data_IF_969681329535
#
_entry.id   IF_969681329535
#
_cell.length_a   1.000
_cell.length_b   1.000
_cell.length_c   1.000
_cell.angle_alpha   90.00
_cell.angle_beta   90.00
_cell.angle_gamma   90.00
#
_symmetry.space_group_name_H-M   'P 1'
#
loop_
_entity.id
_entity.type
_entity.pdbx_description
1 polymer ?
#
# COMPACT_ATOMS: atom_id res chain seq x y z
N UNK A 1 -8.26 3.32 -23.78
CA UNK A 1 -7.69 2.38 -23.06
C UNK A 1 -8.03 1.70 -21.52
N UNK A 2 -8.92 2.49 -20.68
CA UNK A 2 -9.21 1.59 -19.57
C UNK A 2 -10.01 0.49 -19.01
N UNK A 3 -11.04 0.91 -20.63
CA UNK A 3 -12.11 -0.55 -19.94
C UNK A 3 -11.48 -1.69 -20.74
N UNK A 4 -10.60 -1.40 -21.92
CA UNK A 4 -9.93 -2.65 -22.17
C UNK A 4 -9.03 -3.13 -21.06
N UNK A 5 -7.85 -2.62 -20.78
CA UNK A 5 -6.50 -2.58 -19.55
C UNK A 5 -7.85 -3.54 -18.21
N UNK A 6 -9.12 -2.71 -17.63
CA UNK A 6 -10.20 -3.83 -16.70
C UNK A 6 -10.15 -4.82 -17.28
N UNK A 7 -11.00 -5.07 -18.59
CA UNK A 7 -11.02 -6.57 -19.13
C UNK A 7 -9.67 -7.43 -19.42
N UNK A 8 -8.79 -6.89 -19.62
CA UNK A 8 -7.26 -7.92 -19.91
C UNK A 8 -7.09 -8.49 -18.96
N UNK A 9 -7.09 -7.51 -17.29
CA UNK A 9 -6.72 -7.98 -16.68
C UNK A 9 -7.07 -8.90 -15.76
N UNK A 10 -8.59 -9.68 -15.98
CA UNK A 10 -9.62 -10.37 -15.69
C UNK A 10 -9.19 -11.64 -16.62
N UNK A 11 -9.30 -11.43 -17.91
CA UNK A 11 -9.38 -12.39 -19.05
C UNK A 11 -7.57 -13.09 -19.12
N UNK A 12 -7.00 -12.25 -19.58
CA UNK A 12 -5.75 -12.85 -19.46
C UNK A 12 -4.90 -13.17 -18.02
N UNK A 13 -4.72 -11.62 -17.26
CA UNK A 13 -3.81 -11.99 -15.98
C UNK A 13 -4.44 -13.16 -14.78
N UNK A 14 -6.42 -13.05 -15.00
CA UNK A 14 -6.60 -14.01 -14.25
C UNK A 14 -6.81 -13.38 -12.46
N UNK A 15 -6.92 -12.12 -12.46
CA UNK A 15 -7.27 -10.64 -11.65
C UNK A 15 -8.85 -10.75 -11.28
N UNK A 16 -9.31 -10.59 -9.92
CA UNK A 16 -10.53 -10.79 -9.23
C UNK A 16 -11.05 -9.18 -10.02
N UNK A 17 -12.19 -9.20 -10.19
CA UNK A 17 -13.12 -7.84 -10.63
C UNK A 17 -12.63 -6.86 -9.58
N UNK A 18 -12.76 -7.16 -8.26
CA UNK A 18 -11.66 -6.07 -6.94
C UNK A 18 -10.93 -5.49 -7.05
N UNK A 19 -9.25 -6.64 -7.60
CA UNK A 19 -8.22 -6.12 -8.16
C UNK A 19 -8.42 -5.34 -9.23
N UNK A 20 -8.77 -5.63 -10.29
CA UNK A 20 -8.55 -5.17 -11.40
C UNK A 20 -9.49 -3.78 -11.13
N UNK A 21 -10.65 -3.41 -10.68
CA UNK A 21 -11.47 -2.47 -10.38
C UNK A 21 -10.05 -1.31 -9.80
N UNK A 22 -9.31 -1.68 -8.18
CA UNK A 22 -8.68 -1.22 -8.12
C UNK A 22 -7.35 -0.50 -9.10
N UNK A 23 -6.62 -1.33 -9.45
CA UNK A 23 -5.88 -1.56 -9.85
C UNK A 23 -6.15 0.13 -11.20
N UNK A 24 -6.91 -0.54 -12.13
CA UNK A 24 -7.60 0.84 -12.83
C UNK A 24 -7.59 2.35 -12.13
N UNK A 25 -8.58 2.39 -11.12
CA UNK A 25 -8.89 3.77 -10.22
C UNK A 25 -7.49 3.96 -9.75
N UNK A 26 -6.62 3.00 -9.62
CA UNK A 26 -4.75 3.82 -9.49
C UNK A 26 -4.19 4.31 -10.27
N UNK A 27 -4.54 3.83 -11.77
CA UNK A 27 -4.12 4.44 -12.61
C UNK A 27 -4.56 5.78 -12.73
N UNK A 28 -5.52 6.10 -12.32
CA UNK A 28 -6.38 7.88 -12.62
C UNK A 28 -5.31 8.23 -11.63
N UNK A 29 -5.17 8.08 -10.13
CA UNK A 29 -4.38 8.32 -9.39
C UNK A 29 -2.84 8.82 -9.54
N UNK A 30 -1.80 7.68 -10.56
CA UNK A 30 -0.79 8.04 -10.51
C UNK A 30 -0.99 8.73 -11.91
N UNK A 31 -1.55 9.44 -12.63
CA UNK A 31 -1.93 10.27 -13.73
C UNK A 31 -1.42 11.48 -13.27
N UNK A 32 -3.27 12.00 -12.27
CA UNK A 32 -2.86 13.04 -11.27
C UNK A 32 -1.64 13.22 -10.67
N UNK A 33 -1.22 12.25 -10.29
CA UNK A 33 0.28 12.31 -9.20
C UNK A 33 1.27 13.22 -10.04
N UNK A 34 1.26 12.27 -10.97
CA UNK A 34 2.61 12.38 -11.67
C UNK A 34 2.31 13.97 -12.65
N UNK A 35 1.19 14.03 -13.60
CA UNK A 35 0.81 15.97 -13.59
C UNK A 35 1.72 16.73 -12.92
N UNK A 36 0.97 16.83 -11.53
CA UNK A 36 1.63 17.58 -10.49
C UNK A 36 2.90 17.48 -10.36
N UNK A 37 3.74 16.49 -9.84
CA UNK A 37 4.87 16.12 -9.91
C UNK A 37 5.99 16.56 -10.87
N UNK A 38 5.35 16.52 -12.17
CA UNK A 38 6.12 16.94 -13.25
C UNK A 38 5.95 18.58 -14.13
N UNK A 39 4.93 18.72 -13.49
CA UNK A 39 4.17 20.23 -14.05
C UNK A 39 3.79 19.71 -16.14
N UNK A 40 3.58 18.21 -16.20
CA UNK A 40 3.14 18.20 -17.58
C UNK A 40 1.49 17.22 -17.14
N UNK A 41 0.91 17.67 -18.11
CA UNK A 41 -0.70 17.15 -17.72
C UNK A 41 -0.29 15.93 -18.86
N UNK A 42 -0.45 14.65 -17.98
CA UNK A 42 -0.58 13.69 -18.50
C UNK A 42 -1.85 12.22 -18.06
N UNK A 43 -2.40 11.71 -19.09
CA UNK A 43 -3.33 11.15 -19.23
C UNK A 43 -3.15 9.32 -19.38
N UNK A 44 -2.13 8.60 -18.28
CA UNK A 44 -2.17 7.67 -18.81
C UNK A 44 -2.51 6.35 -19.55
N UNK A 45 -3.86 6.86 -19.47
CA UNK A 45 -5.04 6.09 -20.65
C UNK A 45 -4.68 6.58 -22.14
N UNK A 46 -4.19 7.85 -22.34
CA UNK A 46 -4.14 8.57 -23.67
C UNK A 46 -2.91 8.55 -23.94
N UNK A 47 -1.82 7.77 -23.53
CA UNK A 47 -0.41 7.96 -23.41
C UNK A 47 -0.12 6.60 -24.52
N UNK A 48 0.50 6.72 -26.24
CA UNK A 48 1.00 5.61 -27.14
C UNK A 48 2.23 5.83 -27.35
N UNK A 49 3.20 6.29 -26.03
CA UNK A 49 4.40 5.97 -26.10
C UNK A 49 4.78 4.72 -25.07
N UNK A 50 5.12 3.76 -25.26
CA UNK A 50 5.49 2.59 -24.80
C UNK A 50 7.14 3.01 -23.82
N UNK A 51 7.77 4.05 -24.35
CA UNK A 51 8.81 4.00 -23.72
C UNK A 51 8.86 5.44 -22.58
N UNK A 52 7.81 6.36 -22.44
CA UNK A 52 6.89 6.75 -21.67
C UNK A 52 6.59 6.52 -20.33
N UNK A 53 5.45 5.24 -20.81
CA UNK A 53 5.17 4.42 -20.03
C UNK A 53 5.92 3.67 -19.00
N UNK A 54 6.93 3.24 -19.49
CA UNK A 54 7.85 2.59 -19.00
C UNK A 54 8.75 3.37 -17.89
N UNK A 55 8.87 4.74 -18.70
CA UNK A 55 9.99 5.43 -17.31
C UNK A 55 8.80 5.63 -16.12
N UNK A 56 7.56 6.26 -16.61
CA UNK A 56 6.54 6.40 -15.65
C UNK A 56 6.28 5.06 -14.84
N UNK A 57 6.24 4.00 -15.03
CA UNK A 57 6.44 2.74 -14.40
C UNK A 57 7.53 2.76 -13.70
N UNK A 58 8.60 3.29 -14.02
CA UNK A 58 9.99 3.02 -13.08
C UNK A 58 9.95 4.13 -12.14
N UNK A 59 9.91 5.20 -12.10
CA UNK A 59 9.24 6.14 -11.60
C UNK A 59 8.32 6.11 -10.11
N UNK A 60 7.66 4.95 -10.22
CA UNK A 60 6.67 4.82 -9.19
C UNK A 60 7.31 3.41 -8.45
N UNK A 61 8.69 2.59 -9.28
CA UNK A 61 9.06 1.62 -8.36
C UNK A 61 9.51 1.75 -7.47
N UNK A 62 10.19 0.49 -6.47
CA UNK A 62 10.62 0.46 -5.25
C UNK A 62 12.14 1.54 -5.15
N UNK A 63 12.62 1.45 -5.92
CA UNK A 63 13.83 2.59 -6.38
C UNK A 63 13.50 4.00 -6.95
N UNK A 64 12.48 3.88 -7.78
CA UNK A 64 11.81 5.18 -8.33
C UNK A 64 11.77 6.42 -7.35
N UNK A 65 11.61 8.05 -8.81
CA UNK A 65 11.70 9.01 -7.73
C UNK A 65 10.55 8.71 -7.27
N UNK A 66 9.03 8.51 -7.12
CA UNK A 66 7.89 8.50 -6.76
C UNK A 66 7.57 7.43 -5.88
N UNK A 67 8.66 6.39 -5.19
CA UNK A 67 8.72 4.77 -4.71
C UNK A 67 7.46 5.48 -3.36
N UNK A 68 7.57 6.43 -2.67
CA UNK A 68 6.59 6.52 -1.54
C UNK A 68 5.25 7.01 -2.16
N UNK A 69 4.89 7.26 -3.43
CA UNK A 69 3.45 7.00 -3.70
C UNK A 69 3.35 5.43 -4.52
N UNK A 70 4.56 5.61 -4.98
CA UNK A 70 4.10 3.94 -5.32
C UNK A 70 3.71 2.55 -4.59
N UNK A 71 4.13 2.96 -2.98
CA UNK A 71 3.92 2.21 -2.06
C UNK A 71 1.95 2.36 -1.58
N UNK A 72 1.56 3.41 -2.34
CA UNK A 72 -0.21 3.64 -1.93
C UNK A 72 -0.51 2.37 -1.67
N UNK A 73 -1.67 2.11 -1.05
CA UNK A 73 -2.60 1.00 -0.98
C UNK A 73 -1.75 -0.25 -0.91
N UNK A 74 -0.31 -0.30 0.04
CA UNK A 74 0.24 -1.69 0.00
C UNK A 74 0.71 -2.12 -1.49
N UNK A 75 1.48 -1.08 -2.20
CA UNK A 75 2.45 -1.43 -3.38
C UNK A 75 1.00 -1.43 -4.78
N UNK A 76 -0.34 -1.29 -4.04
CA UNK A 76 -1.46 -1.31 -5.39
C UNK A 76 -1.07 -0.85 -6.71
N UNK A 77 -0.67 0.96 -6.02
CA UNK A 77 -0.16 2.20 -6.80
C UNK A 77 0.94 1.72 -8.34
N UNK A 78 2.31 0.86 -7.24
CA UNK A 78 3.32 0.41 -8.35
C UNK A 78 2.93 -0.85 -9.29
N UNK A 79 2.20 -1.27 -8.93
CA UNK A 79 1.38 -2.69 -9.44
C UNK A 79 0.68 -2.45 -10.23
N UNK A 80 -0.51 -1.33 -9.96
CA UNK A 80 -1.22 -1.26 -11.32
C UNK A 80 -0.49 -0.16 -12.46
N UNK A 81 0.65 0.62 -12.34
CA UNK A 81 1.23 1.25 -13.66
C UNK A 81 2.19 -0.01 -14.44
N UNK A 82 2.76 -0.73 -13.40
CA UNK A 82 3.42 -1.77 -13.83
C UNK A 82 2.34 -3.28 -14.75
N UNK A 83 1.40 -3.35 -14.56
CA UNK A 83 0.19 -3.81 -15.29
C UNK A 83 -0.21 -3.30 -16.37
N UNK A 84 -0.63 -1.30 -16.17
CA UNK A 84 -0.61 -1.02 -17.51
C UNK A 84 0.36 -1.26 -18.54
N UNK A 85 1.65 -1.00 -17.66
CA UNK A 85 3.07 -1.27 -19.13
C UNK A 85 2.45 -2.43 -19.89
N UNK A 86 2.94 -3.82 -18.83
CA UNK A 86 2.52 -4.59 -19.36
C UNK A 86 1.01 -4.85 -20.62
N UNK A 87 -0.11 -4.77 -20.08
CA UNK A 87 -1.15 -4.37 -21.13
C UNK A 87 -0.90 -3.59 -22.29
N UNK A 88 0.00 -2.94 -22.26
CA UNK A 88 0.08 -1.83 -23.21
C UNK A 88 0.44 -2.66 -24.53
N UNK A 89 1.99 -3.24 -24.10
CA UNK A 89 2.74 -4.12 -24.89
C UNK A 89 2.05 -5.39 -25.26
N UNK A 90 1.14 -5.86 -24.44
CA UNK A 90 -0.18 -6.97 -24.76
C UNK A 90 -0.51 -6.41 -26.36
N UNK A 91 -1.50 -5.37 -25.96
CA UNK A 91 -2.87 -4.72 -26.63
C UNK A 91 -1.87 -3.76 -28.32
N UNK A 92 -0.80 -3.46 -28.45
CA UNK A 92 -0.02 -3.11 -29.23
C UNK A 92 0.41 -4.38 -30.30
N UNK A 93 0.53 -5.71 -29.80
CA UNK A 93 0.84 -6.98 -30.53
C UNK A 93 -0.43 -7.69 -31.03
N UNK A 94 -1.62 -6.99 -30.26
CA UNK A 94 -2.42 -8.17 -30.44
C UNK A 94 -3.81 -7.40 -31.34
N UNK A 95 -3.53 -6.09 -31.82
CA UNK A 95 -4.59 -5.11 -32.07
C UNK A 95 -5.86 -5.81 -32.54
N UNK A 96 -6.98 -5.40 -31.52
CA UNK A 96 -8.50 -5.50 -31.85
C UNK A 96 -8.94 -6.42 -32.32
N UNK A 97 -9.29 -7.47 -31.62
CA UNK A 97 -10.05 -8.73 -32.09
C UNK A 97 -10.76 -9.27 -30.10
N UNK A 98 -12.12 -8.73 -30.90
CA UNK A 98 -13.36 -9.50 -30.17
C UNK A 98 -12.76 -11.27 -29.78
N UNK A 99 -12.99 -11.52 -28.67
CA UNK A 99 -12.57 -12.45 -27.47
C UNK A 99 -12.54 -14.06 -28.37
N UNK A 100 -11.76 -14.70 -28.29
CA UNK A 100 -12.08 -15.94 -28.02
C UNK A 100 -11.18 -16.67 -26.83
N UNK A 101 -11.73 -17.33 -25.53
CA UNK A 101 -11.15 -18.66 -25.12
C UNK A 101 -10.03 -19.66 -25.14
N UNK A 102 -9.82 -20.07 -24.15
CA UNK A 102 -7.98 -21.09 -23.77
C UNK A 102 -7.40 -21.96 -24.42
N UNK A 103 -6.06 -21.79 -24.02
CA UNK A 103 -4.90 -22.50 -24.03
C UNK A 103 -4.43 -22.59 -25.27
N UNK A 104 -2.90 -22.46 -25.12
CA UNK A 104 -1.57 -23.90 -24.79
C UNK A 104 -0.78 -23.35 -24.33
N UNK A 105 0.25 -24.30 -23.93
CA UNK A 105 1.58 -24.08 -23.33
C UNK A 105 2.66 -24.57 -25.03
N UNK A 106 3.43 -23.60 -25.15
CA UNK A 106 4.48 -23.91 -25.25
C UNK A 106 5.65 -23.06 -25.25
N UNK A 107 6.77 -24.16 -24.88
CA UNK A 107 7.79 -24.04 -24.99
C UNK A 107 8.80 -23.27 -25.92
N UNK A 108 9.78 -21.94 -25.63
CA UNK A 108 10.79 -22.32 -26.80
C UNK A 108 12.20 -21.41 -25.66
N UNK A 109 12.98 -21.80 -25.66
CA UNK A 109 14.70 -21.55 -25.43
C UNK A 109 15.27 -20.47 -26.31
N UNK A 110 15.96 -19.55 -26.07
CA UNK A 110 17.23 -19.52 -26.33
C UNK A 110 17.73 -18.29 -26.30
N UNK A 111 19.39 -19.19 -26.00
CA UNK A 111 20.77 -18.34 -25.94
C UNK A 111 21.01 -17.36 -24.34
N UNK A 112 22.06 -18.06 -23.79
CA UNK A 112 22.57 -17.19 -22.97
C UNK A 112 24.14 -16.15 -23.68
N UNK A 113 24.01 -14.97 -23.19
CA UNK A 113 25.19 -14.64 -23.67
C UNK A 113 25.93 -13.99 -21.88
N UNK A 114 27.22 -14.70 -21.80
CA UNK A 114 27.84 -14.12 -20.31
C UNK A 114 28.40 -12.78 -20.27
N UNK A 115 28.59 -12.05 -19.18
CA UNK A 115 29.77 -11.15 -18.96
C UNK A 115 29.60 -11.01 -17.15
N UNK A 116 30.70 -11.78 -16.67
CA UNK A 116 31.09 -12.06 -15.80
C UNK A 116 31.28 -10.46 -14.66
N UNK A 117 31.66 -10.42 -13.11
CA UNK A 117 31.84 -9.24 -12.71
C UNK A 117 30.63 -8.47 -12.28
N UNK A 118 29.69 -8.47 -10.80
CA UNK A 118 29.22 -8.08 -9.86
C UNK A 118 29.02 -8.82 -9.26
N UNK A 119 29.66 -8.92 -7.76
CA UNK A 119 29.34 -9.78 -6.65
C UNK A 119 27.79 -9.81 -5.87
N UNK A 120 26.89 -10.20 -6.47
CA UNK A 120 25.39 -9.74 -6.16
C UNK A 120 25.65 -10.80 -5.11
N UNK A 121 24.87 -10.39 -4.25
CA UNK A 121 24.58 -11.03 -2.94
C UNK A 121 23.01 -11.26 -3.37
N UNK A 122 22.40 -12.34 -3.77
CA UNK A 122 21.62 -12.70 -4.57
C UNK A 122 20.20 -12.38 -3.66
N UNK A 123 19.75 -11.19 -4.24
CA UNK A 123 18.53 -11.03 -3.26
C UNK A 123 17.46 -12.43 -3.67
N UNK A 124 17.16 -12.75 -2.34
CA UNK A 124 16.75 -13.67 -2.15
C UNK A 124 14.78 -13.98 -3.00
N UNK A 125 15.04 -12.98 -4.18
CA UNK A 125 13.33 -12.71 -4.54
C UNK A 125 12.61 -13.64 -5.64
N UNK A 126 13.25 -15.20 -5.54
CA UNK A 126 12.12 -16.28 -6.08
C UNK A 126 11.64 -17.08 -5.41
N UNK A 127 11.44 -16.91 -4.18
CA UNK A 127 10.86 -17.68 -2.67
C UNK A 127 9.35 -17.98 -3.00
N UNK A 128 8.46 -17.63 -3.73
CA UNK A 128 6.99 -17.47 -3.42
C UNK A 128 6.07 -17.58 -4.76
N UNK A 129 6.84 -19.31 -5.75
CA UNK A 129 5.84 -19.82 -6.60
C UNK A 129 4.85 -21.12 -5.75
N UNK A 130 4.60 -21.11 -5.06
CA UNK A 130 4.38 -22.30 -4.35
C UNK A 130 3.49 -21.42 -2.76
N UNK A 131 2.87 -20.47 -3.20
CA UNK A 131 1.89 -19.91 -2.05
C UNK A 131 0.54 -21.39 -1.69
N UNK A 132 0.74 -21.64 -0.89
CA UNK A 132 -0.36 -23.16 -0.55
C UNK A 132 -1.54 -22.54 -0.65
N UNK A 133 -2.42 -22.87 -1.30
CA UNK A 133 -4.16 -22.71 -1.55
C UNK A 133 -4.43 -22.45 0.15
N UNK A 134 -5.35 -21.10 -0.07
CA UNK A 134 -5.55 -21.03 1.25
C UNK A 134 -4.85 -20.63 2.57
N UNK A 135 -3.58 -21.04 2.70
CA UNK A 135 -2.77 -20.74 3.45
C UNK A 135 -2.33 -19.43 4.38
N UNK A 136 -2.11 -19.75 4.84
CA UNK A 136 -1.39 -18.13 5.91
C UNK A 136 -0.56 -17.22 5.18
N UNK A 137 -0.63 -16.67 4.64
CA UNK A 137 0.29 -15.43 4.58
C UNK A 137 1.49 -14.68 4.90
N UNK A 138 2.84 -14.80 4.48
CA UNK A 138 3.64 -14.53 5.88
C UNK A 138 3.99 -12.88 5.86
N UNK A 139 3.14 -12.30 5.39
CA UNK A 139 3.10 -10.88 4.96
C UNK A 139 1.99 -10.40 6.39
N UNK A 140 1.32 -11.47 6.74
CA UNK A 140 0.24 -11.08 8.00
C UNK A 140 0.83 -10.79 8.88
N UNK A 141 1.98 -11.69 9.26
CA UNK A 141 2.92 -11.91 10.27
C UNK A 141 4.06 -10.63 10.53
N UNK A 142 4.26 -10.81 9.69
CA UNK A 142 5.46 -9.25 9.15
C UNK A 142 4.45 -7.92 9.44
N UNK A 143 3.29 -7.81 8.92
CA UNK A 143 2.41 -6.85 9.59
C UNK A 143 1.92 -6.80 10.78
N UNK A 144 1.61 -7.27 11.05
CA UNK A 144 1.50 -7.71 12.61
C UNK A 144 2.71 -7.57 13.69
N UNK A 145 3.81 -8.22 13.67
CA UNK A 145 5.13 -7.74 13.75
C UNK A 145 5.08 -6.12 13.60
N UNK A 146 5.13 -5.10 12.77
CA UNK A 146 4.87 -4.09 12.80
C UNK A 146 3.72 -3.47 13.28
N UNK A 147 2.73 -3.58 13.05
CA UNK A 147 1.72 -2.86 14.18
C UNK A 147 1.85 -3.40 15.94
N UNK A 148 2.96 -4.09 16.18
CA UNK A 148 3.30 -4.65 17.60
C UNK A 148 3.99 -3.12 17.85
N UNK A 149 5.57 -2.84 17.14
CA UNK A 149 6.43 -2.13 17.33
C UNK A 149 6.00 -0.88 17.21
N UNK A 150 5.06 -0.39 16.55
CA UNK A 150 4.52 0.85 16.26
C UNK A 150 3.65 1.39 17.61
N UNK A 151 2.70 -0.01 18.23
CA UNK A 151 1.95 0.26 19.18
C UNK A 151 2.51 0.10 20.71
N UNK A 152 4.20 0.07 20.79
CA UNK A 152 4.68 -0.32 21.71
C UNK A 152 5.85 0.88 21.78
N UNK A 153 5.95 1.64 21.00
CA UNK A 153 7.32 2.37 21.23
C UNK A 153 6.68 3.88 22.11
N UNK A 154 8.09 3.83 22.78
CA UNK A 154 7.82 4.92 23.73
C UNK A 154 7.64 4.28 25.38
N UNK A 155 7.21 5.42 26.45
CA UNK A 155 6.68 4.17 27.52
C UNK A 155 5.18 5.03 27.89
N UNK A 156 4.00 5.70 27.16
CA UNK A 156 3.34 6.20 27.28
C UNK A 156 1.88 4.94 27.56
N UNK A 157 1.61 5.41 28.85
CA UNK A 157 0.62 4.09 28.99
C UNK A 157 -0.76 5.24 28.68
N UNK A 158 -1.83 4.00 28.33
CA UNK A 158 -3.34 4.64 27.94
C UNK A 158 -4.34 4.31 28.90
N UNK A 159 -5.11 4.56 29.77
CA UNK A 159 -6.53 4.09 30.32
C UNK A 159 -7.64 4.45 29.57
N UNK A 160 -8.32 3.70 30.54
CA UNK A 160 -9.99 3.81 30.13
C UNK A 160 -10.38 5.42 30.38
N UNK A 161 -10.09 6.15 31.26
CA UNK A 161 -9.92 7.62 31.68
C UNK A 161 -9.29 8.81 30.45
N UNK A 162 -8.63 8.23 29.90
CA UNK A 162 -7.93 8.72 28.89
C UNK A 162 -8.62 8.61 27.88
N UNK A 163 -9.40 7.52 27.15
CA UNK A 163 -10.21 7.33 26.45
C UNK A 163 -11.38 7.89 26.38
N UNK A 164 -12.20 8.39 27.53
CA UNK A 164 -13.44 8.63 27.85
C UNK A 164 -12.84 10.44 27.52
N UNK A 165 -12.07 10.77 28.22
CA UNK A 165 -11.24 12.31 27.93
C UNK A 165 -11.53 12.87 26.39
N UNK A 166 -10.93 11.49 25.26
CA UNK A 166 -10.75 11.63 24.13
C UNK A 166 -11.90 11.55 23.35
N UNK A 167 -12.83 10.69 23.86
CA UNK A 167 -14.46 10.86 23.15
C UNK A 167 -14.87 12.33 23.94
N UNK A 168 -14.90 12.54 24.76
CA UNK A 168 -15.24 14.06 25.59
C UNK A 168 -14.44 15.48 24.66
N UNK A 169 -13.41 14.95 24.12
CA UNK A 169 -12.82 16.12 23.50
C UNK A 169 -13.66 16.50 22.24
N UNK A 170 -14.21 15.17 21.56
CA UNK A 170 -15.06 15.47 20.63
C UNK A 170 -16.65 15.05 20.40
N UNK A 171 -16.62 15.75 21.70
CA UNK A 171 -18.78 15.88 22.20
C UNK A 171 -19.45 14.91 22.11
N UNK A 172 -18.56 13.44 22.02
CA UNK A 172 -18.72 12.20 22.16
C UNK A 172 -19.48 12.25 20.57
N UNK A 173 -19.09 12.47 19.45
CA UNK A 173 -19.25 12.22 18.42
C UNK A 173 -18.36 11.71 17.86
N UNK A 174 -18.54 11.45 16.15
CA UNK A 174 -17.61 11.01 15.68
C UNK A 174 -16.08 11.83 14.63
N UNK A 175 -15.11 11.31 14.83
CA UNK A 175 -14.04 12.68 14.73
C UNK A 175 -13.99 12.53 12.99
N UNK A 176 -14.79 12.14 12.42
CA UNK A 176 -14.87 12.37 11.32
C UNK A 176 -16.12 12.59 10.12
N UNK A 177 -17.15 12.27 10.64
CA UNK A 177 -18.51 12.75 9.80
C UNK A 177 -19.21 13.97 11.24
N UNK A 178 -18.71 14.32 12.12
CA UNK A 178 -19.25 15.12 13.18
C UNK A 178 -20.26 14.91 13.68
N UNK A 179 -20.94 13.29 13.40
CA UNK A 179 -22.16 12.95 13.87
C UNK A 179 -22.29 12.29 15.57
N UNK A 180 -23.36 12.25 15.95
CA UNK A 180 -23.49 11.58 17.08
C UNK A 180 -24.07 10.60 16.98
N UNK A 181 -23.17 9.35 17.65
CA UNK A 181 -23.44 7.71 17.71
C UNK A 181 -23.16 7.11 18.74
N UNK A 182 -24.07 6.27 19.40
CA UNK A 182 -23.89 5.39 20.42
C UNK A 182 -23.14 4.46 20.41
N UNK A 183 -22.50 4.09 19.09
CA UNK A 183 -21.08 2.88 19.24
C UNK A 183 -20.14 3.19 18.58
N UNK A 184 -19.48 4.60 19.13
CA UNK A 184 -17.96 5.14 18.68
C UNK A 184 -17.30 3.86 19.07
N UNK A 185 -15.87 3.76 17.92
CA UNK A 185 -14.90 2.58 18.38
C UNK A 185 -13.55 3.73 18.06
N UNK A 186 -12.76 3.22 18.98
CA UNK A 186 -11.21 3.44 18.92
C UNK A 186 -10.99 3.12 17.44
N UNK A 187 -9.80 4.47 16.85
CA UNK A 187 -9.65 4.01 15.82
C UNK A 187 -8.23 4.92 15.67
N UNK A 188 -7.59 4.35 14.76
CA UNK A 188 -6.04 5.08 14.61
C UNK A 188 -6.46 6.28 13.09
N UNK A 189 -6.42 7.90 13.62
CA UNK A 189 -6.37 8.78 12.24
C UNK A 189 -5.39 8.64 11.68
N UNK A 190 -3.88 8.25 12.17
CA UNK A 190 -2.62 7.73 11.32
C UNK A 190 -3.05 6.20 11.23
N UNK A 191 -2.57 5.23 10.02
CA UNK A 191 -2.92 4.11 10.21
C UNK A 191 -1.63 3.56 10.67
N UNK A 192 -1.81 2.50 11.64
CA UNK A 192 -0.25 1.78 11.82
C UNK A 192 0.12 0.89 11.27
N UNK A 193 1.42 1.20 10.21
CA UNK A 193 1.61 0.94 9.21
C UNK A 193 3.20 1.44 8.74
N UNK A 194 4.02 0.89 8.27
CA UNK A 194 5.23 1.38 7.84
C UNK A 194 5.10 2.73 6.68
N UNK A 195 4.15 2.96 6.19
CA UNK A 195 3.95 3.68 5.16
C UNK A 195 3.74 5.21 5.77
N UNK A 196 2.71 4.92 6.41
CA UNK A 196 2.04 6.41 7.46
C UNK A 196 2.71 6.63 9.03
N UNK A 197 2.81 5.50 9.41
CA UNK A 197 3.85 5.37 10.51
C UNK A 197 3.14 5.95 11.70
N UNK A 198 2.01 5.47 11.78
CA UNK A 198 1.05 5.71 12.74
C UNK A 198 0.94 4.64 14.02
N UNK A 199 1.41 5.38 15.76
CA UNK A 199 1.29 4.66 16.79
C UNK A 199 0.34 4.51 17.45
N UNK A 200 0.44 3.50 18.15
CA UNK A 200 -1.01 3.39 19.09
C UNK A 200 -0.88 3.97 20.39
N UNK A 201 -1.42 5.78 19.74
CA UNK A 201 -0.56 6.91 21.16
C UNK A 201 -2.32 7.77 21.20
N UNK A 202 -2.40 8.36 22.45
CA UNK A 202 -2.69 9.32 22.31
C UNK A 202 -2.56 10.52 21.60
N UNK A 203 -3.78 11.96 20.69
CA UNK A 203 -3.54 11.95 19.57
C UNK A 203 -3.39 11.21 18.68
N UNK A 204 -3.02 10.62 18.23
CA UNK A 204 -3.79 9.60 17.29
C UNK A 204 -4.74 8.30 17.05
N UNK A 205 -5.14 8.28 18.49
CA UNK A 205 -6.87 7.54 18.61
C UNK A 205 -7.76 8.71 18.84
N UNK A 206 -8.80 8.37 17.46
CA UNK A 206 -10.33 8.86 17.71
C UNK A 206 -11.05 8.11 18.13
N UNK A 207 -12.52 8.89 18.21
CA UNK A 207 -13.67 8.17 18.35
C UNK A 207 -14.22 8.00 16.87
N UNK A 208 -14.50 6.95 16.12
CA UNK A 208 -15.43 6.74 15.17
C UNK A 208 -16.27 5.71 14.93
N UNK A 209 -17.28 6.38 13.78
CA UNK A 209 -18.64 5.32 13.80
C UNK A 209 -18.11 4.13 13.03
N UNK A 210 -18.51 3.47 12.74
CA UNK A 210 -18.26 2.36 12.49
C UNK A 210 -18.10 2.36 10.85
N UNK A 211 -19.14 3.22 9.95
CA UNK A 211 -19.50 3.21 8.95
C UNK A 211 -18.40 4.35 8.45
N UNK A 212 -17.82 5.31 9.05
CA UNK A 212 -16.43 6.10 8.78
C UNK A 212 -15.56 5.20 9.15
N UNK A 213 -15.07 4.40 9.58
CA UNK A 213 -13.82 3.44 10.14
C UNK A 213 -13.65 2.33 8.78
N UNK A 214 -15.02 1.41 8.40
CA UNK A 214 -14.72 0.68 7.42
C UNK A 214 -14.77 1.48 5.95
N UNK A 215 -14.80 2.81 5.97
CA UNK A 215 -14.90 3.42 4.97
C UNK A 215 -13.34 4.05 4.39
N UNK A 216 -12.64 4.77 5.68
CA UNK A 216 -10.91 4.87 5.64
C UNK A 216 -10.33 4.14 5.55
N UNK A 217 -10.80 2.78 6.57
CA UNK A 217 -9.93 1.18 6.09
C UNK A 217 -8.81 1.50 6.42
N UNK A 218 -7.60 1.72 5.40
CA UNK A 218 -5.95 2.20 5.55
C UNK A 218 -5.49 3.30 5.26
N UNK A 219 -6.51 4.61 4.91
CA UNK A 219 -6.43 5.56 4.50
C UNK A 219 -5.92 6.55 5.58
N UNK A 220 -4.72 7.69 5.56
CA UNK A 220 -4.81 8.35 6.29
C UNK A 220 -5.69 9.35 7.01
N UNK A 221 -5.99 9.78 7.75
CA UNK A 221 -6.92 10.94 8.02
C UNK A 221 -6.85 12.38 6.98
N UNK A 222 -5.96 12.51 6.79
CA UNK A 222 -5.57 13.72 6.07
C UNK A 222 -6.01 13.71 3.98
N UNK A 223 -6.07 12.47 4.25
CA UNK A 223 -6.51 12.02 2.88
C UNK A 223 -8.07 11.81 2.88
N UNK A 224 -8.54 10.97 4.28
CA UNK A 224 -9.91 10.81 3.91
C UNK A 224 -10.64 12.38 4.52
N UNK A 225 -10.12 13.04 4.71
CA UNK A 225 -10.99 14.53 4.95
C UNK A 225 -10.74 15.57 4.22
N UNK A 226 -9.90 15.51 3.00
CA UNK A 226 -9.83 16.00 1.44
C UNK A 226 -10.67 17.45 1.62
N UNK A 227 -12.00 16.97 2.14
CA UNK A 227 -12.84 17.92 1.54
C UNK A 227 -14.17 18.10 3.07
N UNK A 228 -13.24 17.86 4.25
CA UNK A 228 -13.89 18.39 5.18
C UNK A 228 -12.70 19.37 6.12
N UNK A 229 -12.71 20.00 5.99
CA UNK A 229 -11.54 21.11 6.67
C UNK A 229 -11.67 20.87 8.25
N UNK A 230 -12.73 21.39 8.44
CA UNK A 230 -13.12 21.70 9.81
C UNK A 230 -13.01 20.24 10.67
N UNK A 231 -13.63 18.96 10.52
CA UNK A 231 -13.01 17.61 11.37
C UNK A 231 -11.58 17.15 10.69
N UNK A 232 -10.81 17.95 9.69
CA UNK A 232 -9.49 17.62 9.69
C UNK A 232 -8.70 19.00 10.64
N UNK A 233 -9.17 20.20 11.14
CA UNK A 233 -8.91 20.75 11.95
C UNK A 233 -8.97 20.43 13.54
N UNK A 234 -9.92 19.79 13.61
CA UNK A 234 -10.46 19.26 15.25
C UNK A 234 -9.08 18.00 15.24
N UNK A 235 -9.17 17.21 14.23
CA UNK A 235 -8.13 16.04 14.65
C UNK A 235 -7.08 16.74 14.68
N UNK A 236 -6.13 17.74 13.53
CA UNK A 236 -4.92 18.31 14.26
C UNK A 236 -4.53 18.99 15.37
N UNK A 237 -5.94 19.67 16.07
CA UNK A 237 -5.84 20.78 17.34
C UNK A 237 -5.89 19.50 18.52
N UNK A 238 -6.49 18.48 18.60
CA UNK A 238 -6.38 17.27 19.31
C UNK A 238 -5.04 16.75 19.15
N UNK A 239 -4.61 16.38 18.22
CA UNK A 239 -3.33 15.92 18.26
C UNK A 239 -1.96 16.66 18.83
N UNK A 240 -2.28 18.07 18.75
CA UNK A 240 -1.42 19.09 18.89
C UNK A 240 -1.63 19.21 20.97
N UNK A 241 -2.68 19.07 21.58
CA UNK A 241 -3.38 19.58 22.56
C UNK A 241 -2.82 17.72 23.59
N UNK A 242 -2.63 16.72 22.25
CA UNK A 242 -2.07 15.27 23.42
C UNK A 242 -0.50 15.20 22.97
N UNK A 243 0.00 16.75 22.72
CA UNK A 243 1.47 16.77 22.28
C UNK A 243 2.18 15.63 21.17
N UNK A 244 1.59 14.92 20.39
CA UNK A 244 1.73 14.10 19.60
C UNK A 244 1.75 14.64 18.11
N UNK A 245 3.16 14.32 17.91
CA UNK A 245 3.59 14.57 16.68
C UNK A 245 3.86 13.20 16.00
N UNK A 246 3.09 13.33 14.42
CA UNK A 246 3.16 12.43 13.48
C UNK A 246 4.63 11.60 13.14
N UNK A 247 4.95 10.37 13.45
CA UNK A 247 6.61 10.05 13.34
C UNK A 247 6.77 10.29 11.17
N UNK A 248 5.60 10.36 10.58
CA UNK A 248 5.73 10.78 9.23
C UNK A 248 6.29 12.24 9.04
N UNK A 249 6.19 12.87 10.08
CA UNK A 249 6.39 14.16 10.42
C UNK A 249 7.92 14.74 10.45
N UNK A 250 8.41 13.71 11.30
CA UNK A 250 10.06 13.77 11.89
C UNK A 250 11.34 13.64 10.77
N UNK A 251 12.09 14.10 11.23
CA UNK A 251 13.37 14.17 10.50
C UNK A 251 13.68 12.78 9.82
N UNK A 252 14.02 12.30 11.12
CA UNK A 252 14.08 10.76 10.98
C UNK A 252 13.02 9.60 10.21
N UNK A 253 12.32 10.15 9.71
CA UNK A 253 11.04 9.75 9.28
C UNK A 253 11.24 8.47 8.21
N UNK A 254 12.14 8.58 7.50
CA UNK A 254 12.84 7.31 6.28
C UNK A 254 13.83 6.61 7.09
N UNK A 255 14.54 7.09 8.36
CA UNK A 255 15.58 6.45 8.89
C UNK A 255 14.40 5.44 9.38
N UNK A 256 13.40 5.83 10.03
CA UNK A 256 12.57 4.72 10.75
C UNK A 256 11.67 4.00 9.77
N UNK A 257 11.22 4.36 8.47
CA UNK A 257 10.71 3.53 7.52
C UNK A 257 11.79 2.45 7.50
N UNK A 258 12.65 3.07 6.98
CA UNK A 258 14.12 1.75 6.89
C UNK A 258 13.97 0.44 7.72
N UNK A 259 14.41 0.92 9.12
CA UNK A 259 14.26 0.33 10.30
C UNK A 259 12.82 -0.88 10.32
N UNK A 260 11.65 0.09 10.05
CA UNK A 260 10.40 -1.03 9.67
C UNK A 260 10.78 -2.23 8.43
N UNK A 261 11.20 -1.57 7.65
CA UNK A 261 11.63 -2.55 6.58
C UNK A 261 12.08 -3.76 6.63
N UNK A 262 13.53 -3.49 7.41
CA UNK A 262 14.17 -4.08 7.72
C UNK A 262 13.69 -5.31 9.24
N UNK A 263 12.67 -5.18 10.19
CA UNK A 263 12.29 -5.33 10.83
C UNK A 263 11.04 -6.26 10.41
N UNK A 264 10.63 -5.76 9.22
CA UNK A 264 9.43 -6.77 8.27
C UNK A 264 10.38 -7.95 7.39
N UNK A 265 11.29 -7.71 6.49
CA UNK A 265 12.02 -8.61 6.07
C UNK A 265 12.61 -9.42 7.00
N UNK A 266 12.92 -9.11 8.36
CA UNK A 266 13.67 -10.44 9.37
C UNK A 266 12.70 -11.53 9.89
N UNK A 267 11.91 -10.91 9.88
CA UNK A 267 10.42 -12.14 10.30
C UNK A 267 10.36 -12.52 8.87
N UNK A 268 10.34 -12.26 7.61
CA UNK A 268 9.96 -13.37 6.51
C UNK A 268 11.02 -14.31 6.26
N UNK A 269 12.60 -13.60 6.77
CA UNK A 269 13.55 -14.79 7.19
C UNK A 269 13.93 -16.36 8.07
N UNK A 270 13.14 -15.36 9.04
CA UNK A 270 13.10 -16.29 10.65
C UNK A 270 12.16 -17.40 9.98
N UNK A 271 11.04 -17.00 9.43
CA UNK A 271 10.36 -18.01 8.89
C UNK A 271 10.84 -19.12 8.02
N UNK A 272 11.25 -18.63 7.02
CA UNK A 272 11.89 -19.42 5.85
C UNK A 272 12.80 -20.36 6.83
N UNK A 273 13.73 -19.31 7.56
CA UNK A 273 14.45 -20.55 8.03
C UNK A 273 14.15 -21.56 8.83
N UNK A 274 13.39 -21.35 9.75
CA UNK A 274 12.93 -22.72 10.32
C UNK A 274 11.78 -23.61 9.38
N UNK A 275 11.06 -23.10 8.50
CA UNK A 275 10.52 -24.08 7.55
C UNK A 275 11.45 -25.14 7.05
N UNK A 276 12.76 -24.29 6.35
CA UNK A 276 13.60 -25.30 5.69
C UNK A 276 14.66 -26.10 6.83
N UNK A 277 14.59 -25.84 8.33
CA UNK A 277 15.11 -26.76 8.99
C UNK A 277 13.81 -27.97 9.36
N UNK A 278 13.07 -27.76 9.56
CA UNK A 278 12.07 -28.91 9.54
C UNK A 278 11.93 -29.89 7.91
N UNK A 279 11.66 -29.13 7.05
CA UNK A 279 12.23 -29.60 5.56
C UNK A 279 13.27 -31.11 5.79
N UNK A 280 14.56 -30.29 6.72
CA UNK A 280 15.31 -30.94 6.58
C UNK A 280 14.82 -32.58 7.24
N UNK A 281 13.79 -32.52 8.23
CA UNK A 281 13.49 -33.55 9.13
C UNK A 281 12.53 -34.56 8.43
N UNK A 282 11.95 -33.78 7.31
CA UNK A 282 10.74 -34.59 6.74
C UNK A 282 11.14 -35.37 5.40
#
# INVERSE_FOLDING_TARGET
MREKFYNWMQQVEGKTKKTAYSYMNAINGVSNHYSHSSSREINIYEVDDLGLLTDISDDYSTTGRFAKFGFGGNGTIRNAIATYVRFYKYDSSHGSITSPSPKQKTSNHVIRRSNQNKVHIKSTNNLLKNARYRGNAIGNSQNLFIRNILSNLGNESFSESDWNETKNYFDNKCAYCGMENENLVMEHAIPINKLDLGEHRLGNLVPSCKECNNKKHHANYRNFLVNQPEELAKIQEYMEQKSYSPLSDNENSDTITEILNMAHEEIGQLAQRYIAIINKLL
#
